data_IF_169053904129
#
_entry.id   IF_169053904129
#
_cell.length_a   1.000
_cell.length_b   1.000
_cell.length_c   1.000
_cell.angle_alpha   90.00
_cell.angle_beta   90.00
_cell.angle_gamma   90.00
#
_symmetry.space_group_name_H-M   'P 1'
#
loop_
_entity.id
_entity.type
_entity.pdbx_description
1 polymer ?
#
# COMPACT_ATOMS: atom_id res chain seq x y z
N UNK A 1 32.49 33.67 -3.52
CA UNK A 1 31.39 32.42 -4.39
C UNK A 1 30.13 32.48 -3.11
N UNK A 2 29.17 33.17 -3.44
CA UNK A 2 28.04 33.74 -2.83
C UNK A 2 26.61 32.28 -2.91
N UNK A 3 27.01 31.51 -2.00
CA UNK A 3 26.04 30.55 -2.08
C UNK A 3 24.32 31.22 -1.80
N UNK A 4 23.91 31.06 -2.92
CA UNK A 4 22.56 31.00 -2.67
C UNK A 4 22.03 30.12 -2.52
N UNK A 5 21.12 29.98 -0.93
CA UNK A 5 20.87 29.06 -0.12
C UNK A 5 19.19 29.09 -1.12
N UNK A 6 19.13 28.42 -2.01
CA UNK A 6 17.86 28.48 -2.80
C UNK A 6 16.90 28.14 -1.41
N UNK A 7 15.57 29.03 -1.15
CA UNK A 7 14.51 28.23 -0.25
C UNK A 7 14.30 27.58 -0.86
N UNK A 8 14.03 26.36 -0.66
CA UNK A 8 13.18 25.15 -1.37
C UNK A 8 11.88 25.51 -0.56
N UNK A 9 11.03 25.36 -1.75
CA UNK A 9 9.65 25.83 -1.20
C UNK A 9 8.76 24.75 0.22
N UNK A 10 7.98 25.04 0.56
CA UNK A 10 7.73 23.52 1.21
C UNK A 10 6.59 23.04 0.56
N UNK A 11 6.31 21.22 0.93
CA UNK A 11 5.49 20.19 0.32
C UNK A 11 4.07 21.00 0.29
N UNK A 12 3.31 21.00 -0.70
CA UNK A 12 2.58 21.70 -1.84
C UNK A 12 1.45 20.23 -1.72
N UNK A 13 0.74 20.46 -0.65
CA UNK A 13 -0.62 19.59 -0.62
C UNK A 13 -1.72 19.75 -1.27
N UNK A 14 -2.02 18.43 -2.00
CA UNK A 14 -2.66 18.36 -3.09
C UNK A 14 -4.35 17.40 -2.19
N UNK A 15 -5.55 17.76 -3.04
CA UNK A 15 -6.88 17.21 -2.28
C UNK A 15 -7.35 15.68 -2.82
N UNK A 16 -8.50 15.10 -2.65
CA UNK A 16 -8.70 13.52 -2.66
C UNK A 16 -10.42 13.57 -2.85
N UNK A 17 -11.39 13.41 -4.11
CA UNK A 17 -12.65 13.35 -3.91
C UNK A 17 -13.24 12.29 -3.04
N UNK A 18 -13.93 12.49 -2.07
CA UNK A 18 -14.49 11.18 -1.43
C UNK A 18 -15.15 10.63 -1.56
N UNK A 19 -15.26 9.35 -1.79
CA UNK A 19 -16.14 8.55 -2.57
C UNK A 19 -17.28 8.17 -2.02
N UNK A 20 -17.64 8.72 -1.02
CA UNK A 20 -18.72 8.41 -0.13
C UNK A 20 -19.77 9.92 -0.29
N UNK A 21 -18.93 10.93 -0.74
CA UNK A 21 -19.52 12.09 -0.89
C UNK A 21 -18.73 12.35 -2.27
N UNK A 22 -19.16 12.29 -3.31
CA UNK A 22 -18.67 12.35 -4.25
C UNK A 22 -18.41 14.23 -4.86
N UNK A 23 -19.44 15.06 -3.86
CA UNK A 23 -19.43 16.62 -4.27
C UNK A 23 -18.53 17.32 -3.32
N UNK A 24 -17.81 16.75 -1.96
CA UNK A 24 -17.10 17.22 -1.75
C UNK A 24 -15.25 16.35 -1.19
N UNK A 25 -14.56 17.59 -1.92
CA UNK A 25 -13.06 17.25 -1.44
C UNK A 25 -12.59 17.34 -0.24
N UNK A 26 -11.78 15.77 0.53
CA UNK A 26 -11.07 15.80 1.34
C UNK A 26 -9.01 16.17 1.15
N UNK A 27 -8.68 16.93 2.02
CA UNK A 27 -7.58 17.39 1.87
C UNK A 27 -6.69 16.27 1.99
N UNK A 28 -5.45 15.68 1.12
CA UNK A 28 -4.94 14.80 1.22
C UNK A 28 -4.00 14.73 2.08
N UNK A 29 -3.54 15.61 3.11
CA UNK A 29 -3.10 15.25 4.24
C UNK A 29 -3.76 16.64 5.28
N UNK A 30 -3.28 16.68 6.46
CA UNK A 30 -3.30 17.75 7.41
C UNK A 30 -2.66 18.72 7.17
N UNK A 31 -1.10 18.34 7.17
CA UNK A 31 -0.29 19.23 7.12
C UNK A 31 1.01 18.36 6.51
N UNK A 32 2.44 19.36 6.13
CA UNK A 32 3.21 18.35 5.32
C UNK A 32 3.89 17.45 6.44
N UNK A 33 4.08 17.59 7.71
CA UNK A 33 4.73 16.70 8.27
C UNK A 33 4.34 15.45 8.34
N UNK A 34 2.71 15.55 8.13
CA UNK A 34 1.98 14.14 8.05
C UNK A 34 2.16 13.37 7.18
N UNK A 35 2.12 14.18 5.78
CA UNK A 35 2.17 13.60 4.49
C UNK A 35 3.79 12.77 4.60
N UNK A 36 5.54 13.61 5.20
CA UNK A 36 6.41 13.14 5.25
C UNK A 36 6.54 12.18 5.91
N UNK A 37 5.87 11.82 7.21
CA UNK A 37 6.13 10.78 7.98
C UNK A 37 5.32 9.63 6.97
N UNK A 38 4.11 9.77 6.46
CA UNK A 38 3.42 8.53 5.82
C UNK A 38 4.25 7.86 4.81
N UNK A 39 4.87 9.01 3.64
CA UNK A 39 5.81 8.96 3.04
C UNK A 39 7.04 7.96 2.88
N UNK A 40 7.68 8.30 4.43
CA UNK A 40 8.71 7.27 4.92
C UNK A 40 8.28 6.09 5.76
N UNK A 41 7.04 6.22 6.05
CA UNK A 41 6.44 4.56 6.64
C UNK A 41 5.61 3.79 5.73
N UNK A 42 5.53 4.23 4.35
CA UNK A 42 4.61 3.37 3.33
C UNK A 42 5.67 3.65 2.46
N UNK A 43 6.22 4.57 1.81
CA UNK A 43 6.73 4.36 0.05
C UNK A 43 8.28 3.59 0.66
N UNK A 44 8.95 4.40 1.24
CA UNK A 44 10.50 4.47 1.97
C UNK A 44 11.10 3.28 2.73
N UNK A 45 9.94 2.83 3.09
CA UNK A 45 10.04 1.36 4.51
C UNK A 45 9.68 0.06 3.36
N UNK A 46 10.86 -0.64 3.66
CA UNK A 46 9.97 -2.21 3.28
C UNK A 46 9.39 -2.93 4.35
N UNK A 47 8.67 -3.56 4.11
CA UNK A 47 8.58 -4.09 2.71
C UNK A 47 7.33 -3.70 1.87
N UNK A 48 6.59 -2.54 2.00
CA UNK A 48 5.79 -1.69 1.17
C UNK A 48 5.86 -0.92 0.19
N UNK A 49 7.55 -0.57 0.12
CA UNK A 49 7.95 -0.31 -1.13
C UNK A 49 8.37 -1.17 -2.52
N UNK A 50 7.96 -1.91 -2.25
CA UNK A 50 8.29 -3.26 -3.26
C UNK A 50 6.66 -3.29 -4.07
N UNK A 51 5.56 -2.87 -2.96
CA UNK A 51 4.30 -3.33 -3.87
C UNK A 51 3.96 -1.83 -4.49
N UNK A 52 4.34 -0.93 -3.57
CA UNK A 52 4.52 0.73 -4.32
C UNK A 52 5.57 1.03 -5.82
N UNK A 53 6.33 0.04 -6.05
CA UNK A 53 6.90 -0.12 -7.20
C UNK A 53 5.71 -0.41 -8.11
N UNK A 54 4.88 -1.74 -7.68
CA UNK A 54 4.30 -2.40 -8.87
C UNK A 54 2.78 -1.20 -8.67
N UNK A 55 2.20 -0.13 -8.04
CA UNK A 55 1.23 0.52 -8.21
C UNK A 55 1.64 1.95 -8.77
N UNK A 56 2.72 2.17 -8.59
CA UNK A 56 3.53 3.40 -9.33
C UNK A 56 4.50 3.13 -9.72
N UNK A 57 5.01 2.88 -10.99
CA UNK A 57 6.23 2.12 -11.52
C UNK A 57 7.37 3.33 -12.11
N UNK A 58 6.77 4.39 -11.95
CA UNK A 58 8.24 6.00 -11.93
C UNK A 58 8.41 6.18 -10.52
N UNK A 59 7.95 5.48 -9.26
CA UNK A 59 8.82 5.54 -7.91
C UNK A 59 9.99 4.99 -8.21
N UNK A 60 10.45 4.04 -9.18
CA UNK A 60 11.81 3.66 -9.31
C UNK A 60 12.88 4.66 -9.88
N UNK A 61 12.20 5.57 -10.36
CA UNK A 61 13.15 6.81 -11.45
C UNK A 61 13.66 7.81 -10.14
N UNK A 62 12.78 7.73 -8.84
CA UNK A 62 13.35 8.40 -7.83
C UNK A 62 14.33 7.65 -6.56
N UNK A 63 13.43 6.57 -6.56
CA UNK A 63 14.29 5.71 -5.54
C UNK A 63 14.17 4.18 -5.77
N UNK A 64 15.41 3.23 -5.68
CA UNK A 64 15.53 1.92 -5.95
C UNK A 64 14.64 1.53 -4.75
N UNK A 65 13.95 0.51 -4.65
CA UNK A 65 13.39 0.15 -3.36
C UNK A 65 14.83 -1.17 -3.09
N UNK A 66 15.22 -1.82 -3.77
CA UNK A 66 15.85 -2.28 -3.09
C UNK A 66 17.36 -1.65 -2.29
N UNK A 67 17.74 -0.80 -2.46
CA UNK A 67 18.70 0.36 -2.13
C UNK A 67 18.26 0.75 -0.60
N UNK A 68 18.76 0.28 0.54
CA UNK A 68 18.37 0.75 2.31
C UNK A 68 18.88 1.98 2.43
N UNK A 69 19.89 2.46 1.78
CA UNK A 69 20.86 3.54 1.98
C UNK A 69 20.11 4.50 1.19
N UNK A 70 19.78 4.26 -0.30
CA UNK A 70 19.28 5.18 -0.89
C UNK A 70 17.86 5.71 -0.08
N UNK A 71 17.20 4.87 0.03
CA UNK A 71 16.21 5.48 0.78
C UNK A 71 15.99 5.96 1.91
N UNK A 72 17.08 5.50 2.91
CA UNK A 72 17.35 6.19 4.18
C UNK A 72 17.65 7.55 3.86
N UNK A 73 19.06 8.16 3.01
CA UNK A 73 18.85 9.05 2.32
C UNK A 73 18.72 10.16 1.83
N UNK A 74 17.06 9.54 1.14
CA UNK A 74 16.53 10.65 0.64
C UNK A 74 15.33 11.06 1.82
N UNK A 75 15.09 9.98 2.93
CA UNK A 75 14.25 10.09 4.26
C UNK A 75 14.84 11.40 4.78
N UNK A 76 15.81 11.32 4.96
CA UNK A 76 16.79 12.76 5.55
C UNK A 76 16.72 13.56 4.89
N UNK A 77 17.30 13.71 3.34
CA UNK A 77 16.91 15.31 2.29
C UNK A 77 15.47 15.53 2.58
N UNK A 78 14.46 14.87 2.39
CA UNK A 78 12.97 15.63 2.01
C UNK A 78 13.20 16.02 3.26
N UNK A 79 13.29 15.53 4.81
CA UNK A 79 12.68 16.39 6.75
C UNK A 79 14.10 17.62 6.54
N UNK A 80 15.50 17.65 5.62
CA UNK A 80 15.97 18.85 5.80
C UNK A 80 15.49 20.15 5.13
N UNK A 81 14.75 19.57 4.03
CA UNK A 81 14.47 20.60 3.14
C UNK A 81 12.62 21.19 3.36
N UNK A 82 12.37 20.97 4.85
CA UNK A 82 10.85 20.64 4.52
C UNK A 82 9.57 20.32 3.63
N UNK A 83 9.97 18.85 2.83
CA UNK A 83 9.74 18.25 2.12
C UNK A 83 9.78 18.38 0.92
N UNK A 84 9.99 19.64 0.62
CA UNK A 84 10.09 20.03 -0.44
C UNK A 84 11.22 19.36 -1.83
N UNK A 85 11.99 18.32 -1.42
CA UNK A 85 12.84 17.51 -1.99
C UNK A 85 11.96 16.28 -2.13
N UNK A 86 10.71 16.25 -1.41
CA UNK A 86 9.87 15.13 -1.47
C UNK A 86 8.36 15.02 -2.52
N UNK A 87 8.53 16.30 -3.15
CA UNK A 87 7.36 16.57 -4.03
C UNK A 87 6.96 15.89 -5.19
N UNK A 88 7.73 15.59 -6.02
CA UNK A 88 8.03 14.35 -6.76
C UNK A 88 7.66 12.80 -6.64
N UNK A 89 7.88 12.66 -4.87
CA UNK A 89 7.39 10.99 -4.97
C UNK A 89 5.81 11.29 -3.97
N UNK A 90 5.49 13.03 -3.76
CA UNK A 90 4.41 13.14 -2.91
C UNK A 90 3.28 12.83 -4.29
N UNK A 91 3.85 13.39 -5.07
CA UNK A 91 2.98 13.95 -6.56
C UNK A 91 2.24 12.36 -6.88
N UNK A 92 3.36 11.49 -6.86
CA UNK A 92 3.04 10.19 -7.65
C UNK A 92 1.87 9.42 -6.58
N UNK A 93 2.56 9.73 -5.38
CA UNK A 93 1.71 8.94 -4.40
C UNK A 93 0.02 9.38 -4.21
N UNK A 94 -0.36 10.85 -4.32
CA UNK A 94 -1.10 11.07 -4.62
C UNK A 94 -2.24 11.04 -5.84
N UNK A 95 -1.37 11.26 -6.78
CA UNK A 95 -1.89 11.01 -8.39
C UNK A 95 -2.35 9.03 -8.22
N UNK A 96 -1.82 8.43 -7.67
CA UNK A 96 -2.00 6.72 -7.14
C UNK A 96 -3.01 6.62 -6.53
N UNK A 97 -3.18 7.60 -5.34
CA UNK A 97 -4.31 7.17 -4.03
C UNK A 97 -5.72 7.85 -4.82
N UNK A 98 -5.72 9.06 -5.33
CA UNK A 98 -7.06 9.62 -6.21
C UNK A 98 -7.33 8.45 -7.06
N UNK A 99 -6.43 7.96 -7.98
CA UNK A 99 -6.97 7.19 -8.54
C UNK A 99 -7.26 5.88 -8.07
N UNK A 100 -7.01 5.32 -7.18
CA UNK A 100 -7.83 4.17 -6.60
C UNK A 100 -8.76 4.45 -6.03
N UNK A 101 -9.16 6.04 -5.09
CA UNK A 101 -9.67 6.56 -4.64
C UNK A 101 -11.45 6.78 -5.92
N UNK A 102 -10.61 6.91 -6.89
CA UNK A 102 -11.81 7.17 -8.30
C UNK A 102 -12.08 5.72 -8.48
N UNK A 103 -11.49 4.47 -8.36
CA UNK A 103 -11.92 3.03 -8.73
C UNK A 103 -12.84 3.02 -8.29
N UNK A 104 -12.47 3.35 -6.53
CA UNK A 104 -13.46 2.66 -5.34
C UNK A 104 -14.80 3.61 -5.42
N UNK A 105 -15.12 4.66 -5.82
CA UNK A 105 -16.53 4.86 -6.09
C UNK A 105 -17.07 4.73 -7.11
N UNK A 106 -16.18 4.19 -8.49
CA UNK A 106 -16.49 3.75 -10.10
C UNK A 106 -17.38 2.30 -9.26
N UNK A 107 -16.88 1.31 -8.45
CA UNK A 107 -16.84 0.19 -8.45
C UNK A 107 -18.02 0.15 -6.98
N UNK A 108 -18.01 1.13 -5.97
CA UNK A 108 -18.88 1.27 -4.87
C UNK A 108 -18.28 0.34 -3.79
N UNK A 109 -16.47 -0.05 -4.20
CA UNK A 109 -16.12 -0.55 -2.79
C UNK A 109 -15.43 0.49 -1.73
N UNK A 110 -16.40 0.95 -1.59
CA UNK A 110 -16.06 2.32 0.02
C UNK A 110 -17.03 2.22 0.97
N UNK A 111 -17.16 2.44 1.84
CA UNK A 111 -18.00 2.77 3.47
C UNK A 111 -17.71 3.61 4.12
N UNK A 112 -19.10 4.54 4.00
CA UNK A 112 -18.49 5.77 5.00
C UNK A 112 -19.94 6.44 5.29
N UNK A 113 -19.52 6.87 6.57
CA UNK A 113 -20.71 8.04 7.05
C UNK A 113 -20.40 9.28 7.55
N UNK A 114 -20.95 10.43 8.42
CA UNK A 114 -20.59 11.63 8.23
C UNK A 114 -18.92 12.40 8.45
N UNK A 115 -18.48 11.11 8.93
CA UNK A 115 -16.98 11.58 9.97
C UNK A 115 -15.95 10.47 9.12
N UNK A 116 -16.12 9.81 8.29
CA UNK A 116 -15.13 8.67 7.82
C UNK A 116 -15.69 8.11 6.97
N UNK A 117 -14.64 8.08 5.60
CA UNK A 117 -14.70 7.26 4.59
C UNK A 117 -13.83 6.40 4.79
N UNK A 118 -13.90 4.58 4.18
CA UNK A 118 -13.18 3.70 4.05
C UNK A 118 -13.18 3.12 2.68
N UNK A 119 -12.05 3.22 1.63
CA UNK A 119 -12.31 2.68 0.25
C UNK A 119 -11.04 1.82 0.18
N UNK A 120 -10.65 1.02 -1.24
CA UNK A 120 -10.21 0.53 -1.59
C UNK A 120 -10.18 0.23 -3.56
N UNK A 121 -9.29 0.33 -3.92
CA UNK A 121 -9.15 0.45 -5.08
C UNK A 121 -8.50 -0.44 -5.92
N UNK A 122 -8.73 -0.67 -7.17
CA UNK A 122 -8.02 -1.80 -8.20
C UNK A 122 -6.89 -2.04 -8.20
N UNK A 123 -6.11 -1.08 -7.77
CA UNK A 123 -4.66 -1.36 -7.71
C UNK A 123 -4.27 -2.05 -6.02
N UNK A 124 -5.06 -1.92 -5.28
CA UNK A 124 -5.10 -2.59 -4.02
C UNK A 124 -4.70 -1.50 -3.03
N UNK A 125 -4.37 -0.14 -3.27
CA UNK A 125 -4.75 1.00 -2.39
C UNK A 125 -5.74 0.69 -1.26
N UNK A 126 -5.73 0.92 -0.03
CA UNK A 126 -6.63 1.12 0.74
C UNK A 126 -6.53 2.31 1.72
N UNK A 127 -7.61 3.20 1.40
CA UNK A 127 -7.31 4.41 1.98
C UNK A 127 -8.31 4.73 3.26
N UNK A 128 -8.83 5.86 4.39
CA UNK A 128 -8.98 6.19 4.82
C UNK A 128 -9.25 7.96 4.84
N UNK A 129 -10.20 8.03 4.90
CA UNK A 129 -10.43 10.02 5.07
C UNK A 129 -11.29 9.94 6.16
N UNK A 130 -10.87 10.78 7.14
CA UNK A 130 -11.35 11.48 8.38
C UNK A 130 -11.34 12.62 8.44
N UNK A 131 -12.66 13.42 8.48
CA UNK A 131 -13.17 14.77 8.43
C UNK A 131 -12.43 15.65 8.04
N UNK A 132 -12.89 14.88 6.59
CA UNK A 132 -12.35 15.39 5.17
C UNK A 132 -10.80 15.98 4.91
N UNK A 133 -10.00 14.88 5.45
CA UNK A 133 -8.45 14.45 5.49
C UNK A 133 -8.58 13.26 5.26
N UNK A 134 -7.54 12.74 4.26
CA UNK A 134 -6.79 11.85 4.18
C UNK A 134 -5.84 11.41 5.05
N UNK A 135 -6.62 10.13 6.39
CA UNK A 135 -5.23 10.04 7.43
C UNK A 135 -4.27 9.15 7.19
N UNK A 136 -4.72 8.08 6.23
CA UNK A 136 -3.88 6.74 5.95
C UNK A 136 -4.00 6.84 4.02
N UNK A 137 -2.93 6.18 3.53
CA UNK A 137 -3.91 4.82 2.42
C UNK A 137 -2.08 4.09 2.42
N UNK A 138 -2.45 3.44 2.24
CA UNK A 138 -1.37 2.14 2.24
C UNK A 138 -1.61 0.56 1.08
N UNK A 139 -0.82 -0.06 1.17
CA UNK A 139 -0.75 -1.79 0.83
C UNK A 139 -1.30 -2.34 1.90
N UNK A 140 -2.18 -2.86 2.43
CA UNK A 140 -2.37 -3.84 3.37
C UNK A 140 -1.99 -5.54 2.58
N UNK A 141 -1.20 -5.86 3.73
CA UNK A 141 -0.68 -7.04 3.33
C UNK A 141 0.46 -7.10 3.06
N UNK A 142 1.17 -5.89 2.80
CA UNK A 142 3.07 -6.19 2.31
C UNK A 142 3.39 -6.29 3.99
N UNK A 143 2.77 -6.24 4.74
CA UNK A 143 3.59 -6.32 6.38
C UNK A 143 3.86 -4.36 6.51
N UNK A 144 3.97 -4.00 7.99
CA UNK A 144 4.36 -2.61 8.33
C UNK A 144 5.64 -2.27 8.22
N UNK A 145 5.80 -1.00 8.23
CA UNK A 145 6.95 -0.44 8.30
C UNK A 145 7.46 -0.37 9.77
N UNK A 146 6.09 -0.19 10.35
CA UNK A 146 6.42 -0.51 12.00
C UNK A 146 7.44 -1.66 12.23
N UNK A 147 6.59 -2.88 12.38
CA UNK A 147 6.60 -4.67 12.71
C UNK A 147 8.14 -4.44 11.85
N UNK A 148 8.71 -4.26 10.69
CA UNK A 148 9.68 -4.49 10.27
C UNK A 148 10.69 -3.50 11.25
N UNK A 149 10.39 -1.79 11.21
CA UNK A 149 11.78 -1.94 12.59
C UNK A 149 11.51 -2.30 13.72
N UNK A 150 10.31 -2.94 14.13
CA UNK A 150 9.94 -3.46 15.73
C UNK A 150 11.00 -4.60 15.82
N UNK A 151 11.14 -5.35 14.42
CA UNK A 151 11.81 -6.89 14.05
C UNK A 151 13.44 -6.29 14.05
N UNK A 152 13.51 -5.47 13.35
CA UNK A 152 15.48 -4.79 13.05
C UNK A 152 15.61 -4.52 14.67
N UNK A 153 15.28 -3.65 15.49
CA UNK A 153 15.50 -3.39 16.49
C UNK A 153 15.43 -4.12 17.95
N UNK A 154 14.58 -5.55 17.24
CA UNK A 154 14.36 -6.55 18.46
C UNK A 154 15.60 -8.12 17.75
N UNK A 155 16.12 -7.96 17.08
CA UNK A 155 17.10 -8.37 16.02
C UNK A 155 18.93 -7.89 16.67
N UNK A 156 18.64 -6.81 16.29
CA UNK A 156 19.90 -5.58 16.94
C UNK A 156 20.31 -5.71 18.27
N UNK A 157 18.76 -6.01 18.96
CA UNK A 157 18.83 -5.95 20.65
C UNK A 157 19.42 -7.72 20.96
N UNK A 158 19.64 -8.59 20.18
CA UNK A 158 19.35 -10.21 20.67
C UNK A 158 20.98 -10.27 20.59
N UNK A 159 21.83 -9.64 21.61
CA UNK A 159 22.73 -10.25 22.08
C UNK A 159 22.21 -10.89 23.71
N UNK A 160 21.56 -12.19 23.36
CA UNK A 160 22.40 -12.79 24.95
C UNK A 160 20.89 -14.31 24.51
N UNK A 161 21.61 -15.66 24.50
CA UNK A 161 21.30 -16.46 24.04
C UNK A 161 20.23 -16.97 25.50
N UNK A 162 19.00 -16.57 25.00
CA UNK A 162 17.99 -17.36 26.42
C UNK A 162 17.55 -18.83 26.23
N UNK A 163 17.73 -19.53 26.99
CA UNK A 163 17.53 -21.13 26.61
C UNK A 163 16.12 -21.54 26.26
N UNK A 164 15.96 -22.38 25.84
CA UNK A 164 14.38 -23.09 25.12
C UNK A 164 13.38 -23.28 26.24
N UNK A 165 11.98 -22.82 26.48
CA UNK A 165 10.79 -22.60 27.23
C UNK A 165 10.16 -23.57 26.45
N UNK A 166 10.01 -24.51 26.60
CA UNK A 166 8.60 -25.62 25.86
C UNK A 166 7.34 -24.86 25.35
N UNK A 167 6.86 -25.55 24.59
CA UNK A 167 5.81 -25.85 23.50
C UNK A 167 4.99 -24.41 22.87
N UNK A 168 4.39 -25.08 21.97
CA UNK A 168 4.06 -25.85 20.84
C UNK A 168 3.37 -25.69 20.02
N UNK A 169 3.95 -24.78 18.55
CA UNK A 169 3.62 -24.19 17.60
C UNK A 169 4.68 -23.90 16.90
N UNK A 170 5.51 -25.00 16.53
CA UNK A 170 6.61 -24.73 15.57
C UNK A 170 6.62 -23.94 14.26
N UNK A 171 6.43 -22.95 14.20
CA UNK A 171 7.12 -22.27 12.81
C UNK A 171 8.29 -22.78 12.60
N UNK A 172 8.56 -24.24 12.17
CA UNK A 172 10.04 -24.68 11.70
C UNK A 172 11.12 -23.23 11.27
N UNK A 173 11.66 -23.73 11.92
CA UNK A 173 13.48 -22.86 11.83
C UNK A 173 13.72 -23.47 10.22
N UNK A 174 13.43 -22.78 9.28
CA UNK A 174 13.05 -23.46 7.69
C UNK A 174 14.94 -22.92 7.89
N UNK A 175 15.60 -23.78 7.32
CA UNK A 175 16.91 -23.76 7.01
C UNK A 175 16.74 -22.31 6.09
N UNK A 176 18.30 -21.88 6.20
CA UNK A 176 18.50 -20.53 5.17
C UNK A 176 18.01 -21.02 3.83
N UNK A 177 18.98 -21.86 3.16
CA UNK A 177 18.30 -22.68 2.32
C UNK A 177 17.10 -23.48 1.77
N UNK A 178 16.12 -23.54 2.28
CA UNK A 178 14.69 -23.85 2.02
C UNK A 178 13.99 -22.56 2.17
N UNK A 179 14.14 -20.94 2.31
CA UNK A 179 13.90 -19.76 2.23
C UNK A 179 14.75 -19.52 1.15
N UNK A 180 15.40 -19.38 0.83
CA UNK A 180 16.24 -19.19 -0.71
C UNK A 180 15.95 -20.19 -1.59
N UNK A 181 15.64 -21.07 -1.06
CA UNK A 181 14.78 -22.36 -2.34
C UNK A 181 13.75 -21.30 -2.80
N UNK A 182 12.68 -21.28 -1.50
CA UNK A 182 11.28 -21.05 -1.75
C UNK A 182 11.32 -19.78 -2.57
N UNK A 183 12.26 -18.72 -2.17
CA UNK A 183 12.53 -17.33 -2.69
C UNK A 183 13.07 -17.35 -4.33
N UNK A 184 13.98 -18.13 -4.70
CA UNK A 184 14.49 -18.59 -6.21
C UNK A 184 13.22 -19.28 -7.07
N UNK A 185 12.38 -20.47 -6.33
CA UNK A 185 11.34 -21.22 -7.25
C UNK A 185 10.00 -20.01 -7.01
N UNK A 186 9.71 -18.95 -6.35
CA UNK A 186 8.67 -17.71 -6.80
C UNK A 186 9.52 -16.98 -7.77
N UNK A 187 10.80 -16.41 -7.72
CA UNK A 187 10.74 -15.56 -8.20
C UNK A 187 10.74 -16.14 -9.73
N UNK A 188 11.40 -17.57 -9.99
CA UNK A 188 11.06 -18.06 -11.37
C UNK A 188 9.77 -18.18 -12.01
N UNK A 189 8.71 -18.19 -11.08
CA UNK A 189 7.01 -18.32 -11.49
C UNK A 189 6.90 -16.59 -11.64
N UNK A 190 7.13 -15.67 -10.95
CA UNK A 190 7.17 -14.79 -10.94
C UNK A 190 7.73 -13.92 -12.31
N UNK A 191 8.77 -14.44 -12.67
CA UNK A 191 9.50 -13.82 -13.98
C UNK A 191 8.06 -13.88 -14.97
N UNK A 192 7.85 -15.07 -15.55
CA UNK A 192 7.06 -15.15 -16.44
C UNK A 192 5.41 -14.38 -16.63
N UNK A 193 5.13 -13.35 -15.15
CA UNK A 193 4.09 -12.65 -15.29
C UNK A 193 4.15 -11.46 -15.56
N UNK A 194 2.94 -10.71 -16.18
CA UNK A 194 3.00 -9.58 -16.90
C UNK A 194 3.00 -8.59 -15.95
N UNK A 195 3.42 -7.58 -15.66
CA UNK A 195 3.17 -6.30 -15.12
C UNK A 195 1.91 -6.37 -14.12
N UNK A 196 0.73 -6.31 -14.89
CA UNK A 196 -0.79 -6.27 -13.94
C UNK A 196 -0.83 -7.79 -13.33
N UNK A 197 -0.68 -9.13 -13.80
CA UNK A 197 -0.42 -10.30 -13.28
C UNK A 197 0.43 -9.55 -11.73
N UNK A 198 1.73 -9.47 -11.58
CA UNK A 198 2.37 -8.66 -10.63
C UNK A 198 1.74 -7.91 -9.63
N UNK A 199 0.65 -6.88 -10.26
CA UNK A 199 0.08 -5.67 -9.94
C UNK A 199 -1.28 -6.81 -8.32
N UNK A 200 -1.81 -7.88 -9.50
CA UNK A 200 -2.77 -8.53 -9.20
C UNK A 200 -2.19 -9.67 -7.73
N UNK A 201 -1.20 -10.38 -8.19
CA UNK A 201 -0.94 -11.12 -6.90
C UNK A 201 -0.14 -11.24 -5.92
N UNK A 202 0.42 -10.02 -6.19
CA UNK A 202 1.99 -9.63 -5.09
C UNK A 202 0.59 -8.37 -4.33
N UNK A 203 -0.05 -7.67 -4.72
CA UNK A 203 -0.98 -6.41 -4.15
C UNK A 203 -2.19 -6.35 -3.74
N UNK A 204 -3.11 -6.53 -4.69
CA UNK A 204 -4.42 -6.19 -4.96
C UNK A 204 -4.84 -7.56 -4.07
N UNK A 205 -4.57 -8.84 -4.47
CA UNK A 205 -5.18 -10.34 -4.17
C UNK A 205 -4.52 -9.84 -2.13
N UNK A 206 -3.55 -9.37 -2.20
CA UNK A 206 -3.35 -9.46 -0.46
C UNK A 206 -4.43 -8.59 0.25
N UNK A 207 -4.24 -7.55 -0.56
CA UNK A 207 -4.94 -6.13 0.07
C UNK A 207 -6.40 -6.86 0.33
N UNK A 208 -7.16 -7.11 -0.49
CA UNK A 208 -8.42 -8.16 -0.13
C UNK A 208 -8.26 -8.69 0.66
N UNK A 209 -7.41 -10.00 0.45
CA UNK A 209 -7.42 -11.05 1.72
C UNK A 209 -7.18 -10.20 3.10
N UNK A 210 -6.43 -9.74 3.35
CA UNK A 210 -5.72 -8.92 4.63
C UNK A 210 -7.33 -8.07 4.85
N UNK A 211 -8.05 -7.60 4.34
CA UNK A 211 -9.66 -7.13 4.76
C UNK A 211 -10.53 -7.67 5.19
N UNK A 212 -10.39 -9.52 4.08
CA UNK A 212 -11.13 -10.19 4.57
C UNK A 212 -10.87 -11.27 5.48
N UNK A 213 -9.98 -11.19 6.16
CA UNK A 213 -8.63 -11.97 7.20
C UNK A 213 -9.44 -11.23 8.67
N UNK A 214 -9.47 -9.26 8.36
CA UNK A 214 -9.52 -8.63 9.46
C UNK A 214 -10.79 -8.62 10.23
N UNK A 215 -10.90 -8.99 11.74
CA UNK A 215 -12.10 -9.02 12.68
C UNK A 215 -12.52 -7.76 12.78
N UNK A 216 -13.39 -7.58 13.44
CA UNK A 216 -14.38 -6.22 13.61
C UNK A 216 -13.92 -6.68 15.39
N UNK A 217 -12.12 -6.19 15.44
CA UNK A 217 -12.22 -5.91 16.69
C UNK A 217 -12.71 -4.69 17.61
N UNK A 218 -13.53 -3.84 17.01
CA UNK A 218 -13.91 -2.65 17.74
C UNK A 218 -15.20 -2.56 17.57
N UNK A 219 -16.20 -3.65 17.95
CA UNK A 219 -17.54 -3.08 18.35
C UNK A 219 -17.88 -3.33 20.08
N UNK A 220 -18.64 -1.78 20.12
CA UNK A 220 -19.43 -1.35 21.06
C UNK A 220 -20.30 -2.76 22.00
N UNK A 221 -20.37 -2.40 23.14
CA UNK A 221 -21.49 -3.06 23.63
C UNK A 221 -22.59 -3.49 23.44
N UNK A 222 -23.07 -2.56 22.33
CA UNK A 222 -24.27 -2.51 21.28
C UNK A 222 -24.39 -3.14 20.00
N UNK A 223 -23.19 -3.75 19.88
CA UNK A 223 -22.75 -4.05 18.42
C UNK A 223 -22.42 -2.99 17.21
N UNK A 224 -22.06 -1.47 17.30
CA UNK A 224 -21.88 -0.48 16.92
C UNK A 224 -20.37 -0.34 16.52
N UNK A 225 -20.03 -0.19 15.37
CA UNK A 225 -18.51 0.08 15.24
C UNK A 225 -17.88 1.02 16.18
N UNK A 226 -16.97 1.05 16.95
CA UNK A 226 -16.05 2.09 18.04
C UNK A 226 -15.26 3.05 16.65
N UNK A 227 -14.59 2.24 15.65
CA UNK A 227 -14.12 3.21 14.48
C UNK A 227 -13.53 2.54 13.59
N UNK A 228 -13.47 3.61 12.70
CA UNK A 228 -13.00 3.35 11.29
C UNK A 228 -11.72 2.09 10.83
N UNK A 229 -12.60 0.47 10.96
CA UNK A 229 -11.96 -0.33 10.72
C UNK A 229 -11.75 -0.89 8.86
N UNK A 230 -11.08 -1.05 8.67
CA UNK A 230 -10.99 -1.78 7.15
C UNK A 230 -11.51 -2.96 7.10
N UNK A 231 -12.18 -3.42 8.36
CA UNK A 231 -12.88 -4.38 8.37
C UNK A 231 -14.65 -3.85 7.73
N UNK A 232 -15.17 -2.49 7.66
CA UNK A 232 -15.88 -1.98 7.36
C UNK A 232 -16.28 -2.60 5.87
N UNK A 233 -15.03 -2.93 4.80
CA UNK A 233 -15.00 -2.94 3.90
C UNK A 233 -15.38 -4.66 3.13
N UNK A 234 -15.17 -5.49 4.16
CA UNK A 234 -16.26 -6.83 3.66
C UNK A 234 -17.17 -6.32 3.42
N UNK A 235 -18.24 -6.28 3.82
CA UNK A 235 -19.90 -6.01 3.04
C UNK A 235 -20.31 -5.50 1.40
N UNK A 236 -18.48 -4.80 1.76
CA UNK A 236 -19.06 -4.05 -0.52
C UNK A 236 -18.31 -4.87 -1.09
N UNK A 237 -17.25 -5.43 -0.57
CA UNK A 237 -16.07 -5.88 -1.14
C UNK A 237 -16.56 -7.42 -1.93
N UNK A 238 -16.68 -7.85 -2.86
CA UNK A 238 -17.16 -9.49 -3.88
C UNK A 238 -15.96 -10.24 -2.88
N UNK A 239 -16.95 -11.74 -2.61
CA UNK A 239 -15.99 -12.58 -2.16
C UNK A 239 -14.69 -13.13 -3.03
N UNK A 240 -13.60 -13.77 -2.59
CA UNK A 240 -12.30 -13.90 -2.92
C UNK A 240 -12.52 -15.01 -4.55
N UNK A 241 -13.64 -15.62 -4.18
CA UNK A 241 -14.07 -16.71 -5.40
C UNK A 241 -14.49 -15.91 -6.63
N UNK A 242 -15.08 -14.97 -6.68
CA UNK A 242 -15.26 -13.84 -7.63
C UNK A 242 -14.35 -12.79 -7.90
N UNK A 243 -13.25 -12.78 -7.19
CA UNK A 243 -12.04 -11.68 -7.82
C UNK A 243 -11.16 -12.30 -7.85
N UNK A 244 -10.94 -13.63 -9.38
CA UNK A 244 -9.90 -13.85 -9.93
C UNK A 244 -9.14 -13.03 -10.67
N UNK A 245 -8.11 -13.38 -11.43
CA UNK A 245 -7.27 -12.29 -12.36
C UNK A 245 -8.35 -11.83 -13.22
N UNK A 246 -8.79 -12.73 -13.94
CA UNK A 246 -9.42 -12.31 -15.20
C UNK A 246 -10.65 -11.19 -14.89
N UNK A 247 -11.75 -11.58 -13.62
CA UNK A 247 -12.21 -10.76 -12.75
C UNK A 247 -11.87 -9.61 -12.46
N UNK A 248 -10.65 -9.55 -11.65
CA UNK A 248 -9.75 -8.30 -11.80
C UNK A 248 -10.08 -7.07 -12.47
N UNK A 249 -9.07 -7.60 -14.44
CA UNK A 249 -8.75 -7.05 -15.56
C UNK A 249 -10.43 -6.46 -15.70
N UNK A 250 -11.16 -7.18 -15.78
CA UNK A 250 -12.96 -6.95 -16.06
C UNK A 250 -12.87 -5.30 -15.15
N UNK A 251 -12.62 -5.33 -13.92
CA UNK A 251 -13.16 -4.33 -13.16
C UNK A 251 -11.98 -3.28 -13.45
N UNK A 252 -10.50 -3.51 -13.59
CA UNK A 252 -10.07 -2.20 -14.19
C UNK A 252 -10.08 -1.87 -15.14
N UNK A 253 -10.94 -2.46 -15.73
CA UNK A 253 -11.45 -1.78 -17.32
C UNK A 253 -12.56 -1.18 -17.06
N UNK A 254 -13.42 -1.15 -16.46
CA UNK A 254 -14.66 -0.78 -16.17
C UNK A 254 -14.86 0.59 -15.57
N UNK A 255 -13.13 1.00 -14.73
CA UNK A 255 -12.59 2.29 -14.00
C UNK A 255 -11.63 2.82 -14.77
N UNK A 256 -11.65 2.13 -16.68
CA UNK A 256 -10.63 3.01 -17.29
C UNK A 256 -9.36 2.82 -17.34
N UNK A 257 -8.87 2.14 -16.47
CA UNK A 257 -7.73 1.21 -16.68
C UNK A 257 -7.33 0.35 -17.50
N UNK A 258 -6.86 0.75 -18.34
CA UNK A 258 -6.14 -0.17 -19.60
C UNK A 258 -5.20 -0.87 -19.16
N UNK A 259 -4.97 -2.41 -19.50
CA UNK A 259 -3.88 -2.95 -19.15
C UNK A 259 -3.09 -2.78 -20.78
N UNK A 260 -1.68 -2.44 -20.98
CA UNK A 260 -1.60 -2.92 -22.50
C UNK A 260 -2.41 -4.24 -22.79
N UNK A 261 -2.82 -4.50 -23.88
CA UNK A 261 -3.94 -5.45 -24.46
C UNK A 261 -2.62 -6.70 -24.55
N UNK A 262 -3.11 -8.08 -23.48
CA UNK A 262 -2.07 -8.74 -23.55
C UNK A 262 -2.29 -9.13 -25.49
N UNK A 263 -1.17 -8.88 -25.52
CA UNK A 263 -0.85 -9.66 -27.12
C UNK A 263 -2.61 -11.29 -27.05
N UNK A 264 -2.98 -10.93 -28.44
CA UNK A 264 -3.94 -12.36 -28.03
C UNK A 264 -3.27 -13.88 -28.58
N UNK A 265 -2.94 -14.49 -27.58
CA UNK A 265 -2.00 -15.89 -27.78
C UNK A 265 -3.38 -16.68 -28.46
N UNK A 266 -3.42 -16.82 -29.62
CA UNK A 266 -3.76 -17.76 -30.28
C UNK A 266 -4.45 -18.76 -29.33
N UNK A 267 -6.08 -17.84 -29.60
CA UNK A 267 -7.12 -19.06 -29.71
C UNK A 267 -6.75 -20.47 -30.29
N UNK A 268 -6.48 -21.68 -29.34
CA UNK A 268 -6.00 -22.90 -29.89
C UNK A 268 -7.25 -23.14 -30.84
N UNK A 269 -6.82 -23.41 -32.10
CA UNK A 269 -7.46 -23.95 -33.18
C UNK A 269 -7.80 -24.66 -33.16
N UNK A 270 -9.59 -25.63 -33.17
CA UNK A 270 -9.95 -26.64 -33.29
C UNK A 270 -9.23 -27.49 -34.64
#
# INVERSE_FOLDING_TARGET
>A
MNNTTQQTEPLRLGTVTDPARPDESARFFVDWESAHRHLCDHLLTAPECFGWQLVAPQYVQMCDPEDADARWSYAQQSADSQCGTAQPLYDLYHAAVTRDTDDSSVLGWYHGNRRLTVCLGTSGILAIIEQQAVVTAFLPGQGSGHDTRAGQQAEASRVLPRESGMRSGRSGRRSRDAIEHDRHVRQQREAAWSAAQRLYYRVFKPAVQFVKRGHHRHRDLHGRLIRGDYALLKDVLPPLSQLKYEHWVLLRQRCGRNEPALPATERASE
#
